data_IF_388104094781
#
_entry.id   IF_388104094781
#
_cell.length_a   1.000
_cell.length_b   1.000
_cell.length_c   1.000
_cell.angle_alpha   90.00
_cell.angle_beta   90.00
_cell.angle_gamma   90.00
#
_symmetry.space_group_name_H-M   'P 1'
#
loop_
_entity.id
_entity.type
_entity.pdbx_description
1 polymer ?
#
# COMPACT_ATOMS: atom_id res chain seq x y z
N UNK A 1 9.65 5.64 11.56
CA UNK A 1 10.85 6.26 10.50
C UNK A 1 10.02 8.02 10.59
N UNK A 2 10.35 8.88 10.39
CA UNK A 2 9.88 10.36 10.38
C UNK A 2 9.67 11.02 9.12
N UNK A 3 9.92 10.83 7.66
CA UNK A 3 9.61 11.02 6.87
C UNK A 3 9.93 9.61 5.58
N UNK A 4 8.60 9.22 4.81
CA UNK A 4 8.76 8.25 3.37
C UNK A 4 9.20 9.14 2.24
N UNK A 5 9.91 8.50 1.25
CA UNK A 5 10.77 8.75 -0.28
C UNK A 5 9.20 8.22 -1.13
N UNK A 6 8.77 9.29 -1.97
CA UNK A 6 7.71 8.95 -2.89
C UNK A 6 8.65 8.70 -4.72
N UNK A 7 8.09 7.55 -4.87
CA UNK A 7 8.07 7.83 -6.37
C UNK A 7 7.55 8.91 -7.42
N UNK A 8 6.89 9.62 -7.03
CA UNK A 8 6.58 10.82 -7.76
C UNK A 8 7.47 12.19 -7.26
N UNK A 9 8.35 11.98 -6.54
CA UNK A 9 9.41 12.84 -5.73
C UNK A 9 10.62 12.61 -6.74
N UNK A 10 10.12 11.90 -7.79
CA UNK A 10 12.19 11.50 -8.55
C UNK A 10 12.92 10.48 -8.27
N UNK A 11 12.21 10.20 -6.98
CA UNK A 11 12.94 8.58 -6.96
C UNK A 11 12.89 7.30 -7.27
N UNK A 12 13.94 6.42 -7.73
CA UNK A 12 13.50 5.47 -8.46
C UNK A 12 12.65 4.33 -7.57
N UNK A 13 12.15 3.74 -7.93
CA UNK A 13 11.45 2.53 -7.09
C UNK A 13 12.20 1.82 -5.90
N UNK A 14 13.46 1.42 -6.19
CA UNK A 14 14.63 1.04 -5.60
C UNK A 14 14.78 2.27 -4.30
N UNK A 15 15.03 3.24 -4.57
CA UNK A 15 15.45 4.44 -3.74
C UNK A 15 14.17 4.53 -2.73
N UNK A 16 12.65 4.62 -2.75
CA UNK A 16 11.66 4.64 -2.31
C UNK A 16 11.69 3.26 -0.48
N UNK A 17 11.97 2.42 -1.27
CA UNK A 17 12.47 0.94 -0.59
C UNK A 17 13.66 0.77 0.07
N UNK A 18 14.73 1.69 -0.04
CA UNK A 18 15.53 1.59 0.93
C UNK A 18 15.82 1.24 2.00
N UNK A 19 14.81 2.07 3.05
CA UNK A 19 14.13 1.73 3.96
C UNK A 19 14.50 0.35 4.70
N UNK A 20 13.94 -0.54 3.98
CA UNK A 20 13.44 -2.37 3.85
C UNK A 20 14.65 -2.61 4.20
N UNK A 21 15.65 -2.57 3.36
CA UNK A 21 17.00 -2.85 3.31
C UNK A 21 17.59 -2.55 4.37
N UNK A 22 17.64 -1.59 5.14
CA UNK A 22 17.71 -0.87 6.17
C UNK A 22 17.44 -1.69 7.76
N UNK A 23 16.54 -1.86 7.42
CA UNK A 23 15.84 -2.55 8.45
C UNK A 23 16.09 -3.86 9.12
N UNK A 24 16.12 -4.64 7.96
CA UNK A 24 17.06 -5.96 7.30
C UNK A 24 17.96 -6.06 8.22
N UNK A 25 18.92 -5.23 7.83
CA UNK A 25 20.49 -5.44 8.51
C UNK A 25 20.09 -5.13 9.65
N UNK A 26 19.32 -4.29 10.39
CA UNK A 26 19.62 -4.38 11.85
C UNK A 26 18.66 -5.03 12.27
N UNK A 27 18.04 -6.45 11.77
CA UNK A 27 17.48 -7.42 12.48
C UNK A 27 16.22 -7.04 12.44
N UNK A 28 15.16 -6.75 11.65
CA UNK A 28 13.64 -6.33 12.10
C UNK A 28 13.12 -7.32 11.11
N UNK A 29 11.90 -8.36 11.33
CA UNK A 29 11.65 -9.51 11.02
C UNK A 29 10.33 -8.66 10.40
N UNK A 30 9.84 -7.30 11.07
CA UNK A 30 8.56 -6.99 10.66
C UNK A 30 7.82 -5.54 10.47
N UNK A 31 7.31 -5.16 9.94
CA UNK A 31 7.41 -3.64 9.54
C UNK A 31 5.36 -3.63 9.78
N UNK A 32 5.24 -2.54 10.09
CA UNK A 32 4.31 -1.56 9.97
C UNK A 32 4.11 -0.57 8.81
N UNK A 33 3.06 -0.57 8.15
CA UNK A 33 2.78 1.02 7.20
C UNK A 33 2.21 0.90 7.25
N UNK A 34 2.05 3.08 7.18
CA UNK A 34 0.82 3.36 7.01
C UNK A 34 0.65 4.42 5.94
N UNK A 35 -0.61 4.82 5.02
CA UNK A 35 -0.70 5.92 4.60
C UNK A 35 -2.18 6.65 4.54
N UNK A 36 -2.16 7.65 3.75
CA UNK A 36 -3.08 8.71 3.14
C UNK A 36 -3.90 7.39 2.14
N UNK A 37 -5.42 7.21 1.69
CA UNK A 37 -5.79 7.20 0.86
C UNK A 37 -7.24 8.01 0.30
N UNK A 38 -7.15 8.29 -1.27
CA UNK A 38 -8.26 7.88 -1.47
C UNK A 38 -9.25 6.67 -1.56
N UNK A 39 -10.64 6.73 -0.91
CA UNK A 39 -11.68 5.76 -0.83
C UNK A 39 -12.20 5.77 -2.12
N UNK A 40 -12.32 4.18 -2.97
CA UNK A 40 -12.50 4.08 -4.33
C UNK A 40 -13.71 3.03 -4.61
N UNK A 41 -13.97 2.50 -3.04
CA UNK A 41 -15.22 1.85 -2.48
C UNK A 41 -15.94 2.75 -1.93
N UNK A 42 -17.41 2.71 -2.20
CA UNK A 42 -18.00 4.18 -2.37
C UNK A 42 -18.91 3.66 -0.40
N UNK A 43 -18.80 2.16 0.01
CA UNK A 43 -19.50 2.39 1.36
C UNK A 43 -18.37 2.83 2.61
N UNK A 44 -17.26 3.15 1.95
CA UNK A 44 -16.17 3.86 3.12
C UNK A 44 -16.23 5.35 3.37
N UNK A 45 -16.18 5.57 4.54
CA UNK A 45 -16.49 6.97 5.07
C UNK A 45 -14.76 7.84 4.96
N UNK A 46 -14.60 8.72 5.48
CA UNK A 46 -13.35 9.70 5.38
C UNK A 46 -13.20 9.11 7.41
N UNK A 47 -12.10 8.84 7.58
CA UNK A 47 -11.57 8.72 8.50
C UNK A 47 -11.42 6.86 9.06
N UNK A 48 -12.27 6.36 7.82
CA UNK A 48 -11.83 5.13 8.13
C UNK A 48 -10.33 4.01 7.88
N UNK A 49 -10.27 3.07 8.66
CA UNK A 49 -9.00 2.46 8.81
C UNK A 49 -8.94 1.17 7.86
N UNK A 50 -8.40 1.11 6.77
CA UNK A 50 -8.51 0.32 5.80
C UNK A 50 -7.19 -1.18 5.83
N UNK A 51 -7.27 -1.73 6.16
CA UNK A 51 -6.31 -2.81 6.48
C UNK A 51 -6.21 -3.30 5.19
N UNK A 52 -4.52 -3.12 4.68
CA UNK A 52 -4.68 -3.59 2.93
C UNK A 52 -4.75 -5.53 3.05
N UNK A 53 -5.15 -5.65 2.56
CA UNK A 53 -5.36 -7.25 2.23
C UNK A 53 -4.90 -7.96 1.21
N UNK A 54 -4.25 -6.69 0.16
CA UNK A 54 -3.81 -6.92 -0.67
C UNK A 54 -3.78 -5.83 -1.85
N UNK A 55 -2.91 -5.64 -2.63
CA UNK A 55 -2.81 -4.44 -3.72
C UNK A 55 -2.66 -5.43 -5.54
N UNK A 56 -2.78 -3.84 -5.93
CA UNK A 56 -2.68 -3.88 -7.52
C UNK A 56 -1.65 -2.41 -7.66
N UNK A 57 -0.73 -3.11 -8.53
CA UNK A 57 0.92 -1.81 -8.37
C UNK A 57 0.40 -1.29 -10.27
N UNK A 58 0.34 -0.12 -10.23
CA UNK A 58 0.58 0.24 -11.82
C UNK A 58 1.95 0.69 -12.17
N UNK A 59 2.40 1.39 -10.87
CA UNK A 59 3.83 1.23 -11.43
C UNK A 59 4.66 -0.26 -11.52
N UNK A 60 4.20 -1.15 -10.55
CA UNK A 60 4.95 -2.33 -10.92
C UNK A 60 4.20 -3.30 -12.51
N UNK A 61 2.90 -2.89 -12.83
CA UNK A 61 2.73 -3.42 -13.87
C UNK A 61 3.58 -2.97 -15.19
N UNK A 62 3.84 -1.81 -15.23
CA UNK A 62 4.54 -1.12 -16.19
C UNK A 62 6.28 -1.24 -15.99
N UNK A 63 6.41 -2.36 -15.42
CA UNK A 63 8.17 -2.37 -14.87
C UNK A 63 9.01 -1.27 -13.80
N UNK A 64 7.86 -0.63 -13.66
CA UNK A 64 8.82 0.68 -12.57
C UNK A 64 8.84 -0.18 -11.26
N UNK A 65 9.10 -1.42 -10.73
CA UNK A 65 9.33 -2.41 -9.71
C UNK A 65 10.68 -1.94 -8.80
N UNK A 66 10.96 -2.30 -7.85
CA UNK A 66 12.00 -1.95 -6.75
C UNK A 66 13.04 -3.25 -7.20
N UNK A 67 12.33 -4.28 -7.89
CA UNK A 67 12.99 -5.53 -8.00
C UNK A 67 13.77 -5.77 -9.37
N UNK A 68 13.07 -4.98 -9.88
CA UNK A 68 14.23 -4.43 -11.69
C UNK A 68 15.62 -4.28 -11.49
N UNK A 69 16.27 -4.82 -12.15
CA UNK A 69 17.99 -5.06 -12.11
C UNK A 69 18.49 -6.49 -11.44
N UNK A 70 19.66 -6.42 -11.20
CA UNK A 70 20.66 -7.85 -11.01
C UNK A 70 19.80 -8.10 -9.36
N UNK A 71 19.70 -9.42 -9.20
CA UNK A 71 19.37 -9.78 -7.95
C UNK A 71 20.52 -9.99 -6.97
N UNK A 72 20.05 -9.73 -5.78
CA UNK A 72 21.26 -10.02 -4.97
C UNK A 72 20.52 -11.43 -3.99
N UNK A 73 20.73 -12.40 -4.35
CA UNK A 73 20.97 -13.74 -3.97
C UNK A 73 20.79 -13.99 -2.21
N UNK A 74 21.95 -13.47 -1.68
CA UNK A 74 21.79 -13.19 -0.34
C UNK A 74 20.90 -12.48 0.54
N UNK A 75 20.23 -11.61 -0.28
CA UNK A 75 18.87 -11.00 0.24
C UNK A 75 17.80 -11.62 0.03
N UNK A 76 17.59 -12.04 -0.88
CA UNK A 76 16.53 -12.68 -1.37
C UNK A 76 16.43 -13.24 -2.94
N UNK A 77 15.19 -14.46 -3.10
CA UNK A 77 15.04 -14.85 -4.00
C UNK A 77 15.18 -13.97 -5.33
N UNK A 78 15.45 -14.47 -6.58
CA UNK A 78 14.97 -13.40 -7.62
C UNK A 78 13.29 -12.80 -7.70
N UNK A 79 12.68 -14.42 -7.74
CA UNK A 79 11.35 -14.18 -7.86
C UNK A 79 10.53 -14.29 -6.85
N UNK A 80 9.58 -13.08 -5.97
CA UNK A 80 9.55 -13.48 -4.59
C UNK A 80 8.07 -13.77 -4.78
N UNK A 81 7.07 -14.97 -4.21
CA UNK A 81 5.90 -14.51 -4.25
C UNK A 81 5.54 -13.80 -3.28
N UNK A 82 3.95 -13.18 -4.29
CA UNK A 82 3.68 -12.14 -3.18
C UNK A 82 2.59 -12.53 -2.53
N UNK A 83 1.95 -13.94 -2.43
CA UNK A 83 1.22 -14.53 -1.54
C UNK A 83 0.94 -14.39 0.05
N UNK A 84 0.09 -14.13 0.55
CA UNK A 84 0.50 -13.41 1.75
C UNK A 84 1.20 -11.89 1.99
N UNK A 85 1.42 -11.62 1.35
CA UNK A 85 2.59 -10.32 1.16
C UNK A 85 2.16 -9.16 2.40
N UNK A 86 0.63 -9.57 2.54
CA UNK A 86 0.12 -8.44 4.42
C UNK A 86 -0.37 -9.46 4.75
N UNK A 87 0.78 -9.86 5.95
CA UNK A 87 0.73 -10.56 7.06
C UNK A 87 -0.97 -11.32 7.36
N UNK A 88 -1.54 -12.18 7.33
CA UNK A 88 -3.08 -12.92 7.83
C UNK A 88 -3.10 -12.62 8.87
N UNK A 89 -2.09 -13.42 10.19
CA UNK A 89 -1.62 -13.32 11.27
C UNK A 89 -1.65 -11.70 12.32
N UNK A 90 -0.84 -10.93 11.62
CA UNK A 90 -0.95 -9.42 11.64
C UNK A 90 -1.99 -9.02 11.41
N UNK A 91 -3.19 -9.04 9.95
CA UNK A 91 -4.14 -8.36 9.83
C UNK A 91 -5.27 -9.27 11.37
N UNK A 92 -5.53 -10.39 11.36
CA UNK A 92 -6.03 -10.72 12.43
C UNK A 92 -5.70 -9.99 13.73
N UNK A 93 -4.54 -9.83 14.23
CA UNK A 93 -4.15 -9.40 15.56
C UNK A 93 -4.64 -7.65 15.48
N UNK A 94 -4.74 -7.23 14.39
CA UNK A 94 -5.32 -5.28 14.55
C UNK A 94 -6.32 -5.40 14.81
N UNK A 95 -7.24 -6.62 13.90
CA UNK A 95 -8.58 -7.06 13.84
C UNK A 95 -9.13 -7.01 15.40
N UNK A 96 -8.93 -7.70 15.89
CA UNK A 96 -9.01 -7.93 17.52
C UNK A 96 -8.64 -6.71 18.27
N UNK A 97 -7.95 -6.22 17.95
CA UNK A 97 -6.60 -5.44 19.15
C UNK A 97 -8.46 -4.17 19.04
N UNK A 98 -8.66 -3.98 17.46
CA UNK A 98 -9.69 -2.90 17.04
C UNK A 98 -10.97 -3.20 17.64
N UNK A 99 -11.42 -4.08 17.26
CA UNK A 99 -12.53 -4.85 18.40
C UNK A 99 -12.51 -4.57 19.71
N UNK A 100 -11.63 -4.96 20.40
CA UNK A 100 -11.40 -5.16 21.54
C UNK A 100 -11.64 -3.65 22.52
N UNK A 101 -11.41 -2.14 21.34
CA UNK A 101 -11.20 -0.90 21.92
C UNK A 101 -12.94 -0.41 21.45
N UNK A 102 -13.78 -1.17 21.22
CA UNK A 102 -14.95 -0.97 20.11
C UNK A 102 -15.22 -0.26 19.15
N UNK A 103 -14.06 -0.38 18.08
CA UNK A 103 -13.92 0.76 17.38
C UNK A 103 -14.21 -0.12 15.69
N UNK A 104 -14.76 -1.47 15.88
CA UNK A 104 -14.66 -1.86 15.00
C UNK A 104 -15.37 -0.99 13.64
N UNK A 105 -16.48 0.14 13.91
CA UNK A 105 -16.96 0.97 12.72
C UNK A 105 -16.06 1.46 11.96
N UNK A 106 -15.30 1.65 12.52
CA UNK A 106 -14.02 2.72 11.39
C UNK A 106 -12.95 1.39 10.60
N UNK A 107 -13.35 0.10 11.10
CA UNK A 107 -12.36 -1.29 10.35
C UNK A 107 -12.84 -1.41 9.30
N UNK A 108 -11.74 -1.27 8.02
CA UNK A 108 -12.09 -2.11 6.97
C UNK A 108 -11.09 -2.81 6.05
N UNK A 109 -11.42 -3.48 5.36
CA UNK A 109 -9.97 -4.24 4.89
C UNK A 109 -10.08 -4.90 3.17
N UNK A 110 -9.40 -4.38 2.32
CA UNK A 110 -9.55 -4.01 0.76
C UNK A 110 -8.11 -4.16 0.26
N UNK A 111 -8.81 -4.26 -1.00
CA UNK A 111 -7.35 -4.25 -1.78
C UNK A 111 -6.90 -2.55 -2.32
N UNK A 112 -5.22 -2.69 -2.15
CA UNK A 112 -4.80 -1.27 -2.64
C UNK A 112 -4.50 -1.22 -3.93
N UNK A 113 -4.83 0.15 -4.42
CA UNK A 113 -4.23 0.44 -6.05
C UNK A 113 -2.94 1.52 -5.64
N UNK A 114 -2.13 1.20 -6.18
CA UNK A 114 -0.23 2.05 -5.91
C UNK A 114 -0.58 2.57 -7.48
N UNK A 115 -0.53 3.94 -7.76
CA UNK A 115 -0.46 4.64 -9.05
C UNK A 115 1.08 5.67 -8.57
N UNK A 116 1.51 6.36 -9.37
CA UNK A 116 2.51 6.88 -9.55
C UNK A 116 2.78 8.18 -9.02
N UNK A 117 1.44 9.03 -8.86
CA UNK A 117 0.59 10.14 -8.97
C UNK A 117 2.13 11.18 -9.92
N UNK A 118 1.88 12.52 -9.22
CA UNK A 118 1.41 13.22 -8.20
C UNK A 118 -0.06 13.55 -8.38
N UNK A 119 -0.78 13.57 -9.82
CA UNK A 119 -2.11 14.04 -9.62
C UNK A 119 -2.94 13.05 -8.92
N UNK A 120 -3.42 13.17 -8.62
CA UNK A 120 -4.86 12.65 -8.19
C UNK A 120 -5.84 11.72 -9.40
N UNK A 121 -6.85 11.28 -8.84
CA UNK A 121 -7.02 9.83 -9.95
C UNK A 121 -8.25 11.17 -10.45
N UNK A 122 -8.08 10.65 -12.49
CA UNK A 122 -9.22 11.28 -13.14
C UNK A 122 -10.82 10.61 -12.82
N UNK A 123 -11.80 11.08 -12.61
CA UNK A 123 -13.75 10.07 -12.75
C UNK A 123 -13.08 8.57 -13.34
N UNK A 124 -12.85 8.74 -14.87
CA UNK A 124 -12.41 7.60 -15.34
C UNK A 124 -11.51 6.53 -14.43
N UNK A 125 -10.38 6.98 -14.57
CA UNK A 125 -9.52 5.89 -13.36
C UNK A 125 -10.15 5.35 -12.39
N UNK A 126 -11.03 6.33 -11.82
CA UNK A 126 -11.31 5.96 -10.33
C UNK A 126 -12.57 4.67 -10.95
N UNK A 127 -13.58 4.92 -11.94
CA UNK A 127 -14.54 3.82 -12.15
C UNK A 127 -13.82 2.75 -12.68
N UNK A 128 -12.82 3.09 -13.05
CA UNK A 128 -11.71 1.68 -13.98
C UNK A 128 -11.09 1.03 -12.36
N UNK A 129 -10.12 1.82 -11.69
CA UNK A 129 -9.88 0.53 -10.02
C UNK A 129 -11.43 0.04 -9.57
N UNK A 130 -12.54 0.77 -9.45
CA UNK A 130 -13.71 -0.10 -8.74
C UNK A 130 -13.70 -1.16 -9.55
N UNK A 131 -13.92 -1.42 -10.98
CA UNK A 131 -14.10 -2.21 -12.24
C UNK A 131 -13.25 -3.31 -11.69
N UNK A 132 -11.63 -3.29 -11.32
CA UNK A 132 -10.62 -3.87 -11.46
C UNK A 132 -10.59 -4.26 -9.74
N UNK A 133 -11.59 -3.97 -8.94
CA UNK A 133 -12.17 -4.30 -7.65
C UNK A 133 -11.11 -3.71 -6.64
N UNK A 134 -10.67 -2.94 -6.97
CA UNK A 134 -10.09 -1.74 -5.59
C UNK A 134 -10.58 -1.09 -5.04
N UNK A 135 -10.00 -1.08 -3.73
CA UNK A 135 -10.93 -0.25 -2.20
C UNK A 135 -10.52 1.04 -2.31
N UNK A 136 -9.43 1.05 -2.52
CA UNK A 136 -8.58 2.49 -1.91
C UNK A 136 -6.86 2.59 -2.71
N UNK A 137 -7.10 4.37 -3.03
CA UNK A 137 -6.17 4.14 -3.93
C UNK A 137 -4.91 5.48 -3.49
N UNK A 138 -3.67 5.39 -3.99
CA UNK A 138 -2.78 6.13 -3.30
C UNK A 138 -1.50 5.95 -4.10
N UNK A 139 -0.18 6.41 -3.67
CA UNK A 139 1.06 6.84 -4.25
C UNK A 139 2.01 6.28 -3.80
N UNK A 140 2.22 5.27 -2.25
CA UNK A 140 3.37 4.79 -1.92
C UNK A 140 2.94 3.36 -1.38
N UNK A 141 3.79 2.81 -0.46
CA UNK A 141 3.60 1.60 0.30
C UNK A 141 3.78 0.40 -0.63
N UNK A 142 3.74 0.31 -1.94
CA UNK A 142 3.73 -0.95 -2.71
C UNK A 142 5.15 -1.28 -2.89
N UNK A 143 5.94 -0.18 -2.94
CA UNK A 143 7.37 -0.49 -3.17
C UNK A 143 7.98 -1.02 -1.82
N UNK A 144 7.40 -0.43 -0.72
CA UNK A 144 8.13 -1.14 0.47
C UNK A 144 7.73 -2.35 0.91
N UNK A 145 6.37 -2.37 0.45
CA UNK A 145 6.45 -4.23 0.64
C UNK A 145 6.71 -5.21 -0.25
N UNK A 146 7.02 -5.04 -1.44
CA UNK A 146 7.93 -5.43 -2.26
C UNK A 146 9.30 -6.28 -2.02
N UNK A 147 10.09 -4.64 -1.18
CA UNK A 147 11.45 -4.63 -0.85
C UNK A 147 11.24 -5.75 0.50
N UNK A 148 10.44 -5.49 1.82
CA UNK A 148 10.01 -6.11 2.51
C UNK A 148 9.70 -7.65 2.34
N UNK A 149 9.17 -7.75 1.39
CA UNK A 149 8.23 -9.21 1.18
C UNK A 149 10.44 -10.37 0.60
N UNK A 150 10.83 -9.57 -0.24
CA UNK A 150 12.09 -9.74 -0.87
C UNK A 150 12.81 -10.20 0.19
N UNK A 151 12.97 -9.31 1.20
CA UNK A 151 13.61 -9.85 2.30
C UNK A 151 13.50 -10.32 3.46
N UNK A 152 12.34 -11.18 3.17
CA UNK A 152 11.18 -11.89 4.11
C UNK A 152 11.07 -11.29 5.54
N UNK A 153 11.06 -10.10 5.44
CA UNK A 153 9.85 -9.09 6.52
C UNK A 153 8.43 -9.53 6.23
N UNK A 154 7.85 -9.45 7.73
CA UNK A 154 6.43 -9.74 7.79
C UNK A 154 5.93 -8.54 7.17
N UNK A 155 4.55 -8.04 6.51
CA UNK A 155 4.36 -6.63 6.62
C UNK A 155 2.98 -7.07 6.99
N UNK A 156 2.55 -5.64 7.91
CA UNK A 156 1.38 -5.33 7.87
C UNK A 156 1.19 -3.72 7.52
N UNK A 157 -0.17 -3.58 6.83
CA UNK A 157 -0.09 -2.37 6.42
C UNK A 157 -1.60 -1.55 6.29
N UNK A 158 -1.73 -0.51 6.47
CA UNK A 158 -2.86 0.45 6.77
C UNK A 158 -3.50 1.72 5.97
N UNK A 159 -4.40 1.88 5.67
CA UNK A 159 -4.53 2.99 4.81
C UNK A 159 -5.48 3.83 5.48
N UNK A 160 -5.34 5.14 6.21
CA UNK A 160 -6.20 6.35 6.58
C UNK A 160 -6.97 6.81 5.47
N UNK A 161 -8.33 6.31 5.29
CA UNK A 161 -9.16 7.21 4.01
C UNK A 161 -9.55 8.32 4.18
N UNK A 162 -8.77 9.52 3.63
CA UNK A 162 -8.50 10.53 3.62
C UNK A 162 -9.75 11.71 2.87
N UNK A 163 -10.05 10.77 1.69
CA UNK A 163 -11.30 11.46 0.90
C UNK A 163 -11.78 10.26 0.11
N UNK A 164 -13.14 10.61 0.09
CA UNK A 164 -13.73 9.77 -0.69
C UNK A 164 -14.00 10.20 -2.48
N UNK A 165 -13.52 9.30 -3.25
CA UNK A 165 -12.99 10.09 -4.93
C UNK A 165 -14.47 9.97 -5.45
N UNK A 166 -15.19 10.79 -5.67
CA UNK A 166 -16.57 11.36 -6.23
C UNK A 166 -16.33 11.64 -7.57
N UNK A 167 -17.57 11.07 -8.39
CA UNK A 167 -17.39 11.12 -9.68
C UNK A 167 -18.06 12.72 -10.41
N UNK A 168 -18.15 13.61 -9.31
CA UNK A 168 -18.24 14.72 -9.98
C UNK A 168 -17.03 15.96 -10.13
N UNK A 169 -16.95 16.47 -11.43
CA UNK A 169 -16.25 17.47 -11.91
C UNK A 169 -16.00 18.35 -10.57
N UNK A 170 -14.99 19.11 -10.24
CA UNK A 170 -13.95 20.28 -9.47
C UNK A 170 -14.90 21.27 -9.44
N UNK A 171 -16.04 21.62 -10.53
CA UNK A 171 -16.58 22.91 -10.18
C UNK A 171 -17.83 22.74 -9.76
N UNK A 172 -18.19 22.04 -8.80
CA UNK A 172 -18.99 22.05 -8.04
C UNK A 172 -18.92 22.36 -6.62
N UNK A 173 -18.21 23.66 -6.16
CA UNK A 173 -18.31 24.44 -4.56
C UNK A 173 -18.80 25.23 -4.94
#
# INVERSE_FOLDING_TARGET
MGKRYHFYQGYTPAQTAIPMALMKALGIEMVILSNAAGGINSSFHVGDLMMIKDHISFLGLSGNNPLVGRNNESMGTRFPSLCNAYDDELRRIFRATVESQGQQKILQEGVYVCQSGPCYETPAECHFFRLIGCDAAGMSTVNEVLAARHLGIKVFAVSLITNIVREKSWSEK
#
